data_IF_984882614437
#
_entry.id   IF_984882614437
#
_cell.length_a   1.000
_cell.length_b   1.000
_cell.length_c   1.000
_cell.angle_alpha   90.00
_cell.angle_beta   90.00
_cell.angle_gamma   90.00
#
_symmetry.space_group_name_H-M   'P 1'
#
loop_
_entity.id
_entity.type
_entity.pdbx_description
1 polymer ?
#
# COMPACT_ATOMS: atom_id res chain seq x y z
N UNK A 1 20.81 16.93 6.54
CA UNK A 1 20.50 16.42 5.57
C UNK A 1 18.92 16.72 4.98
N UNK A 2 18.42 17.53 4.10
CA UNK A 2 16.89 17.72 4.29
C UNK A 2 16.38 16.63 3.22
N UNK A 3 15.76 15.74 2.96
CA UNK A 3 14.75 14.88 2.28
C UNK A 3 13.68 15.39 1.94
N UNK A 4 13.54 15.80 0.87
CA UNK A 4 12.66 16.18 0.03
C UNK A 4 11.69 15.22 -0.33
N UNK A 5 11.05 14.20 0.48
CA UNK A 5 10.60 13.00 0.08
C UNK A 5 9.15 12.70 0.47
N UNK A 6 8.35 14.31 0.89
CA UNK A 6 7.09 14.30 0.95
C UNK A 6 6.06 14.89 0.23
N UNK A 7 5.51 14.66 -0.65
CA UNK A 7 4.71 15.78 -1.54
C UNK A 7 2.83 16.01 -1.00
N UNK A 8 3.02 17.16 -1.28
CA UNK A 8 1.34 17.31 -0.40
C UNK A 8 1.08 17.98 -1.43
N UNK A 9 -0.65 17.42 -2.49
CA UNK A 9 -1.42 18.26 -2.75
C UNK A 9 -2.85 18.34 -2.49
N UNK A 10 -3.41 19.55 -2.33
CA UNK A 10 -4.60 20.07 -1.46
C UNK A 10 -6.15 20.04 -2.19
N UNK A 11 -6.74 19.34 -2.29
CA UNK A 11 -8.08 19.73 -2.74
C UNK A 11 -8.97 20.53 -1.93
N UNK A 12 -9.20 21.68 -1.96
CA UNK A 12 -10.00 22.98 -0.76
C UNK A 12 -11.53 22.74 -0.73
N UNK A 13 -12.46 21.77 -1.44
CA UNK A 13 -13.40 21.88 -1.71
C UNK A 13 -14.20 20.80 -0.58
N UNK A 14 -15.53 21.35 -0.47
CA UNK A 14 -16.10 20.60 0.37
C UNK A 14 -16.66 19.10 -0.56
N UNK A 15 -17.32 19.50 -1.79
CA UNK A 15 -18.06 18.81 -2.43
C UNK A 15 -17.17 18.46 -4.29
N UNK A 16 -16.14 18.26 -4.23
CA UNK A 16 -15.42 18.18 -5.44
C UNK A 16 -15.66 17.20 -6.25
N UNK A 17 -15.59 18.18 -8.13
CA UNK A 17 -16.73 17.36 -8.71
C UNK A 17 -15.57 16.02 -8.60
N UNK A 18 -16.35 15.04 -8.56
CA UNK A 18 -15.85 13.19 -9.31
C UNK A 18 -14.96 13.23 -10.48
N UNK A 19 -15.32 14.00 -11.31
CA UNK A 19 -14.07 14.28 -12.87
C UNK A 19 -13.20 15.13 -12.12
N UNK A 20 -13.06 15.73 -11.63
CA UNK A 20 -11.71 16.58 -11.12
C UNK A 20 -10.49 15.98 -10.16
N UNK A 21 -11.63 15.33 -9.22
CA UNK A 21 -10.46 13.98 -8.42
C UNK A 21 -10.03 13.01 -9.10
N UNK A 22 -10.80 12.81 -9.83
CA UNK A 22 -10.02 11.60 -10.83
C UNK A 22 -9.11 12.04 -11.46
N UNK A 23 -8.86 13.25 -12.31
CA UNK A 23 -8.07 13.51 -12.92
C UNK A 23 -6.45 14.03 -11.80
N UNK A 24 -6.83 14.65 -10.59
CA UNK A 24 -5.74 14.61 -9.67
C UNK A 24 -5.24 13.28 -9.51
N UNK A 25 -5.95 12.32 -9.43
CA UNK A 25 -4.87 10.88 -9.03
C UNK A 25 -4.54 10.26 -10.28
N UNK A 26 -5.06 10.92 -11.19
CA UNK A 26 -4.41 10.47 -12.67
C UNK A 26 -2.91 11.19 -12.98
N UNK A 27 -3.14 12.35 -12.44
CA UNK A 27 -1.70 13.30 -12.27
C UNK A 27 -1.22 12.82 -11.07
N UNK A 28 -0.94 12.23 -9.84
CA UNK A 28 -0.89 11.84 -9.40
C UNK A 28 -0.08 10.41 -9.58
N UNK A 29 -0.55 9.53 -10.58
CA UNK A 29 0.15 8.35 -11.10
C UNK A 29 1.11 8.63 -11.70
N UNK A 30 0.95 9.89 -12.70
CA UNK A 30 1.89 10.09 -13.55
C UNK A 30 3.01 10.73 -13.07
N UNK A 31 2.51 11.54 -12.20
CA UNK A 31 3.69 12.29 -11.75
C UNK A 31 5.04 11.69 -10.35
N UNK A 32 4.39 10.63 -9.24
CA UNK A 32 4.93 9.94 -8.75
C UNK A 32 6.16 9.33 -8.91
N UNK A 33 6.09 8.50 -9.85
CA UNK A 33 7.94 8.11 -10.16
C UNK A 33 8.53 9.36 -10.56
N UNK A 34 7.99 10.72 -11.38
CA UNK A 34 9.35 11.33 -11.49
C UNK A 34 9.31 12.19 -10.42
N UNK A 35 9.18 12.08 -9.20
CA UNK A 35 9.34 12.69 -7.52
C UNK A 35 10.90 12.39 -7.67
N UNK A 36 11.83 13.26 -7.09
CA UNK A 36 13.18 12.52 -6.51
C UNK A 36 12.91 11.79 -5.24
N UNK A 37 14.15 10.71 -5.52
CA UNK A 37 14.52 10.03 -4.51
C UNK A 37 15.04 9.76 -3.12
N UNK A 38 15.33 11.35 -3.61
CA UNK A 38 16.71 11.43 -2.55
C UNK A 38 18.11 10.53 -3.20
N UNK A 39 19.00 10.86 -2.19
CA UNK A 39 20.40 10.26 -2.77
C UNK A 39 20.95 8.69 -2.18
N UNK A 40 19.70 8.37 -2.59
CA UNK A 40 19.56 6.91 -2.64
C UNK A 40 18.83 6.06 -3.66
N UNK A 41 18.62 5.04 -4.18
CA UNK A 41 18.61 3.89 -4.58
C UNK A 41 16.78 4.32 -5.04
N UNK A 42 16.34 4.07 -6.11
CA UNK A 42 15.06 4.29 -6.61
C UNK A 42 13.65 3.37 -5.49
N UNK A 43 14.13 3.15 -4.99
CA UNK A 43 13.61 2.22 -3.89
C UNK A 43 13.67 3.28 -2.08
N UNK A 44 13.56 4.11 -1.91
CA UNK A 44 13.85 5.05 -0.56
C UNK A 44 12.57 5.15 0.20
N UNK A 45 12.45 4.43 0.67
CA UNK A 45 10.93 3.45 1.41
C UNK A 45 9.74 5.16 2.13
N UNK A 46 10.26 5.92 2.01
CA UNK A 46 10.13 7.40 3.07
C UNK A 46 9.61 8.28 1.72
N UNK A 47 9.12 7.75 0.67
CA UNK A 47 8.97 8.59 -0.47
C UNK A 47 7.79 8.36 -0.62
N UNK A 48 6.47 9.86 -0.66
CA UNK A 48 5.53 9.42 -0.48
C UNK A 48 4.59 11.09 -1.02
N UNK A 49 3.07 10.22 -2.16
CA UNK A 49 2.63 11.83 -2.47
C UNK A 49 1.51 11.57 -1.90
N UNK A 50 0.80 12.60 -0.89
CA UNK A 50 -0.22 12.71 -0.36
C UNK A 50 -1.36 14.03 -0.97
N UNK A 51 -2.50 13.67 -1.10
CA UNK A 51 -3.41 14.41 -1.93
C UNK A 51 -4.49 14.32 -0.44
N UNK A 52 -4.52 15.73 0.05
CA UNK A 52 -5.47 15.90 0.98
C UNK A 52 -6.57 16.46 0.45
N UNK A 53 -7.89 16.12 1.49
CA UNK A 53 -9.13 16.70 0.89
C UNK A 53 -9.75 17.46 2.56
N UNK A 54 -9.28 18.46 2.98
CA UNK A 54 -9.65 19.00 3.90
C UNK A 54 -11.20 19.36 4.37
N UNK A 55 -11.72 19.59 3.80
CA UNK A 55 -13.55 19.98 3.59
C UNK A 55 -14.16 18.69 3.02
N UNK A 56 -13.44 18.10 2.62
CA UNK A 56 -14.62 16.57 2.27
C UNK A 56 -15.21 15.78 3.28
N UNK A 57 -16.65 15.96 3.06
CA UNK A 57 -17.79 15.47 4.53
C UNK A 57 -18.18 13.82 3.81
N UNK A 58 -18.28 13.87 2.93
CA UNK A 58 -18.41 12.44 2.07
C UNK A 58 -17.52 11.98 1.67
N UNK A 59 -17.26 10.56 2.79
CA UNK A 59 -15.51 9.98 2.21
C UNK A 59 -16.00 8.48 1.53
N UNK A 60 -17.18 8.47 1.08
CA UNK A 60 -17.72 7.62 -0.04
C UNK A 60 -17.22 8.04 -1.14
N UNK A 61 -16.14 8.84 -1.97
CA UNK A 61 -15.82 9.47 -2.77
C UNK A 61 -14.39 8.94 -2.76
N UNK A 62 -13.70 8.71 -1.75
CA UNK A 62 -12.00 8.29 -1.33
C UNK A 62 -12.48 6.95 -1.87
N UNK A 63 -13.43 5.95 -1.36
CA UNK A 63 -13.45 4.69 -1.47
C UNK A 63 -13.27 4.09 -3.02
N UNK A 64 -14.51 4.98 -3.57
CA UNK A 64 -15.15 4.98 -4.97
C UNK A 64 -13.68 5.42 -5.62
N UNK A 65 -12.79 6.19 -5.22
CA UNK A 65 -11.91 6.65 -6.19
C UNK A 65 -10.62 5.41 -5.95
N UNK A 66 -10.82 4.68 -4.36
CA UNK A 66 -9.48 3.86 -4.24
C UNK A 66 -9.51 2.86 -5.06
N UNK A 67 -11.04 1.74 -5.19
CA UNK A 67 -11.82 0.98 -5.75
C UNK A 67 -11.25 0.96 -7.56
N UNK A 68 -11.34 2.23 -7.55
CA UNK A 68 -11.17 2.44 -9.65
C UNK A 68 -9.56 2.19 -9.90
N UNK A 69 -8.63 3.11 -8.66
CA UNK A 69 -7.39 3.65 -8.97
C UNK A 69 -6.40 2.18 -8.68
N UNK A 70 -6.77 1.70 -7.64
CA UNK A 70 -5.61 0.78 -6.93
C UNK A 70 -5.06 -0.09 -7.69
N UNK A 71 -5.67 -0.74 -8.72
CA UNK A 71 -5.33 -1.79 -9.49
C UNK A 71 -3.65 -1.09 -10.57
N UNK A 72 -4.28 0.24 -11.17
CA UNK A 72 -3.35 1.29 -11.71
C UNK A 72 -2.09 1.65 -10.90
N UNK A 73 -2.09 1.30 -9.54
CA UNK A 73 -0.88 1.82 -8.93
C UNK A 73 -0.21 0.51 -8.63
N UNK A 74 -1.03 -0.49 -8.37
CA UNK A 74 -0.40 -1.83 -7.99
C UNK A 74 0.33 -2.33 -9.18
N UNK A 75 0.06 -2.36 -10.01
CA UNK A 75 0.58 -2.77 -11.52
C UNK A 75 1.96 -1.84 -12.21
N UNK A 76 1.91 -0.63 -11.30
CA UNK A 76 3.33 0.18 -11.78
C UNK A 76 3.62 -0.01 -10.21
N UNK A 77 3.79 -1.02 -9.29
CA UNK A 77 4.34 -1.29 -8.68
C UNK A 77 4.55 -0.03 -7.00
N UNK A 78 3.23 0.68 -7.21
CA UNK A 78 2.77 1.48 -6.07
C UNK A 78 2.23 0.75 -5.29
N UNK A 79 1.19 1.72 -4.36
CA UNK A 79 0.38 1.56 -3.21
C UNK A 79 -0.09 2.27 -3.17
N UNK A 80 -1.65 2.57 -3.35
CA UNK A 80 -2.29 3.19 -2.96
C UNK A 80 -2.95 2.98 -2.45
N UNK A 81 -3.60 3.76 -0.69
CA UNK A 81 -4.58 4.15 0.08
C UNK A 81 -5.15 4.86 0.42
N UNK A 82 -6.11 4.57 1.10
CA UNK A 82 -7.43 5.78 1.80
C UNK A 82 -7.52 5.60 3.07
N UNK A 83 -7.79 6.78 3.71
CA UNK A 83 -7.55 7.29 4.94
C UNK A 83 -8.19 8.23 5.03
N UNK A 84 -9.06 8.58 6.12
CA UNK A 84 -10.10 9.50 6.72
C UNK A 84 -10.59 9.07 7.96
N UNK A 85 -11.45 9.87 8.33
CA UNK A 85 -11.87 9.86 10.20
C UNK A 85 -12.48 8.74 10.10
N UNK A 86 -12.44 7.85 11.14
CA UNK A 86 -13.15 6.74 11.09
C UNK A 86 -13.17 5.58 10.41
N UNK A 87 -12.51 5.47 9.18
CA UNK A 87 -12.31 4.26 8.23
C UNK A 87 -12.05 3.27 8.95
N UNK A 88 -12.81 2.62 8.50
CA UNK A 88 -13.18 1.05 9.12
C UNK A 88 -12.28 -0.62 9.03
N UNK A 89 -10.99 0.45 8.12
CA UNK A 89 -10.38 -0.96 7.41
C UNK A 89 -9.33 -1.89 8.54
N UNK A 90 -9.50 -2.62 8.89
CA UNK A 90 -9.33 -3.38 9.86
C UNK A 90 -7.22 -3.73 9.95
N UNK A 91 -6.42 -3.65 10.84
CA UNK A 91 -4.98 -4.11 10.73
C UNK A 91 -4.90 -5.19 10.42
N UNK A 92 -3.90 -5.62 9.89
CA UNK A 92 -3.50 -6.81 9.45
C UNK A 92 -3.23 -7.82 10.34
N UNK A 93 -2.80 -7.58 11.59
CA UNK A 93 -2.37 -8.33 13.14
C UNK A 93 -3.32 -8.45 14.23
N UNK A 94 -4.18 -7.14 14.29
CA UNK A 94 -5.10 -6.79 15.15
C UNK A 94 -6.24 -6.04 14.64
N UNK A 95 -7.46 -6.83 14.40
CA UNK A 95 -9.16 -6.37 13.88
C UNK A 95 -9.16 -5.53 14.59
N UNK A 96 -9.20 -4.95 15.55
CA UNK A 96 -9.71 -4.39 16.48
C UNK A 96 -8.96 -2.53 16.22
N UNK A 97 -7.59 -2.72 15.54
CA UNK A 97 -7.04 -1.68 15.20
C UNK A 97 -7.17 -1.33 13.71
N UNK A 98 -7.59 0.60 13.83
CA UNK A 98 -7.68 1.39 12.39
C UNK A 98 -6.72 2.13 11.77
N UNK A 99 -6.02 1.77 11.29
CA UNK A 99 -4.42 1.94 10.60
C UNK A 99 -4.49 2.89 9.70
N UNK A 100 -5.92 3.34 9.17
CA UNK A 100 -6.14 4.20 8.31
C UNK A 100 -7.05 5.29 8.75
N UNK A 101 -7.68 5.51 10.00
CA UNK A 101 -8.16 5.97 10.59
C UNK A 101 -7.40 7.33 10.62
N UNK A 102 -7.72 9.01 10.10
CA UNK A 102 -6.74 9.96 10.19
C UNK A 102 -7.47 10.84 10.49
N UNK A 103 -6.78 11.90 10.62
CA UNK A 103 -7.61 12.95 11.07
C UNK A 103 -8.29 13.97 10.16
N UNK A 104 -7.58 13.75 8.79
CA UNK A 104 -8.07 14.27 7.87
C UNK A 104 -8.28 13.25 5.91
N UNK A 105 -9.12 13.51 5.47
CA UNK A 105 -9.30 12.66 4.58
C UNK A 105 -8.40 12.76 3.26
N UNK A 106 -7.96 11.25 2.70
CA UNK A 106 -6.74 11.69 1.86
C UNK A 106 -6.32 10.22 1.05
N UNK A 107 -6.12 10.34 -0.38
CA UNK A 107 -5.32 9.86 -0.89
C UNK A 107 -3.86 9.42 -0.97
N UNK A 108 -3.13 8.44 -0.43
CA UNK A 108 -1.55 8.65 -0.29
C UNK A 108 -1.12 7.52 -1.70
N UNK A 109 0.08 7.70 -2.43
CA UNK A 109 0.76 7.33 -3.22
C UNK A 109 1.73 6.79 -2.28
N UNK A 110 2.48 5.27 -2.69
CA UNK A 110 3.95 5.36 -2.20
C UNK A 110 4.86 4.12 -3.00
N UNK A 111 5.76 3.67 -2.31
CA UNK A 111 6.42 2.92 -3.24
C UNK A 111 5.92 1.64 -2.61
N UNK A 112 5.50 0.41 -3.12
CA UNK A 112 5.56 -0.80 -3.02
C UNK A 112 6.27 -1.46 -2.13
N UNK A 113 6.29 -2.57 -0.97
CA UNK A 113 7.02 -2.90 -0.37
C UNK A 113 6.75 -4.20 -0.14
N UNK A 114 7.94 -5.01 0.06
CA UNK A 114 7.96 -6.66 0.69
C UNK A 114 6.72 -7.00 1.27
N UNK A 115 6.34 -6.04 2.52
CA UNK A 115 5.88 -6.28 3.43
C UNK A 115 4.17 -6.35 2.98
N UNK A 116 4.16 -5.72 1.69
CA UNK A 116 2.71 -5.43 1.04
C UNK A 116 2.04 -6.66 0.86
N UNK A 117 2.50 -7.60 0.31
CA UNK A 117 1.93 -8.86 0.29
C UNK A 117 0.78 -9.25 0.69
N UNK A 118 0.35 -9.03 1.69
CA UNK A 118 -1.22 -9.40 2.56
C UNK A 118 -2.43 -8.87 1.95
N UNK A 119 -1.97 -7.62 1.02
CA UNK A 119 -2.59 -7.11 0.84
C UNK A 119 -2.79 -6.67 -0.83
N UNK A 120 -2.55 -7.75 -1.64
CA UNK A 120 -1.94 -7.96 -3.05
C UNK A 120 -2.55 -9.57 -3.03
N UNK A 121 -2.52 -10.47 -2.13
CA UNK A 121 -2.83 -12.29 -2.15
C UNK A 121 -4.27 -12.52 -2.63
N UNK A 122 -5.20 -11.78 -2.63
CA UNK A 122 -6.20 -12.48 -2.81
C UNK A 122 -6.64 -11.81 -4.77
N UNK A 123 -5.93 -11.06 -5.14
CA UNK A 123 -6.28 -10.82 -6.48
C UNK A 123 -4.63 -11.58 -7.72
N UNK A 124 -4.99 -12.15 -8.58
CA UNK A 124 -3.67 -12.56 -9.17
C UNK A 124 -3.38 -11.62 -9.99
N UNK A 125 -3.81 -10.75 -10.50
CA UNK A 125 -2.96 -9.45 -11.34
C UNK A 125 -1.92 -8.82 -10.25
N UNK A 126 -2.57 -8.41 -8.75
CA UNK A 126 -1.94 -7.59 -8.05
C UNK A 126 -0.89 -8.60 -7.37
N UNK A 127 -0.65 -9.65 -7.20
CA UNK A 127 0.45 -11.26 -6.89
C UNK A 127 1.57 -10.55 -8.10
N UNK A 128 1.26 -10.75 -9.65
CA UNK A 128 1.56 -10.79 -10.48
C UNK A 128 2.70 -9.33 -10.51
N UNK A 129 2.00 -8.31 -10.48
CA UNK A 129 3.14 -7.22 -10.19
C UNK A 129 3.89 -7.39 -8.73
N UNK A 130 3.14 -7.85 -7.67
CA UNK A 130 4.45 -7.79 -6.90
C UNK A 130 5.31 -8.88 -7.00
N UNK A 131 5.44 -10.26 -7.96
CA UNK A 131 6.29 -11.04 -7.88
C UNK A 131 7.22 -10.19 -9.04
N UNK A 132 6.91 -9.54 -10.18
CA UNK A 132 7.51 -8.93 -11.06
C UNK A 132 8.47 -7.81 -9.95
N UNK A 133 8.18 -7.09 -9.69
CA UNK A 133 8.74 -6.39 -8.20
C UNK A 133 9.31 -7.12 -7.80
N UNK A 134 9.57 -7.63 -6.99
CA UNK A 134 10.26 -8.20 -6.08
C UNK A 134 11.03 -9.44 -5.88
N UNK A 135 10.64 -10.50 -7.05
CA UNK A 135 11.60 -11.31 -7.82
C UNK A 135 13.36 -11.35 -8.34
N UNK A 136 14.09 -11.95 -7.82
CA UNK A 136 13.97 -12.90 -7.10
C UNK A 136 14.27 -12.77 -5.87
N UNK A 137 13.97 -11.46 -5.19
CA UNK A 137 14.18 -11.15 -3.88
C UNK A 137 13.15 -11.34 -2.82
N UNK A 138 12.35 -12.32 -3.28
CA UNK A 138 10.88 -12.39 -2.49
C UNK A 138 11.27 -12.59 -1.41
N UNK A 139 10.67 -12.04 -0.13
CA UNK A 139 10.89 -13.52 1.16
C UNK A 139 10.60 -14.40 1.64
N UNK A 140 11.44 -15.02 2.23
CA UNK A 140 11.24 -16.69 2.14
C UNK A 140 9.88 -17.05 2.86
N UNK A 141 9.78 -16.19 4.21
CA UNK A 141 7.65 -16.13 4.46
C UNK A 141 6.74 -15.64 3.63
N UNK A 142 6.75 -15.23 3.10
CA UNK A 142 6.26 -14.40 1.16
C UNK A 142 5.95 -15.76 0.66
N UNK A 143 7.36 -16.27 0.19
CA UNK A 143 7.44 -17.61 -1.12
C UNK A 143 6.65 -18.84 -0.04
N UNK A 144 6.86 -19.11 1.40
CA UNK A 144 5.72 -20.05 2.21
C UNK A 144 4.34 -19.74 1.85
N UNK A 145 3.79 -19.12 1.94
CA UNK A 145 2.58 -18.65 1.74
C UNK A 145 1.93 -18.66 0.57
N UNK A 146 3.05 -17.95 -0.59
CA UNK A 146 2.62 -18.23 -2.00
C UNK A 146 2.35 -19.92 -2.58
N UNK A 147 3.21 -20.79 -2.06
CA UNK A 147 3.86 -22.27 -2.17
C UNK A 147 2.32 -22.75 -1.82
N UNK A 148 2.20 -22.98 -0.34
CA UNK A 148 0.87 -22.74 0.31
C UNK A 148 -0.47 -22.52 -0.05
N UNK A 149 -0.73 -21.53 -0.79
CA UNK A 149 -1.70 -21.49 -1.91
C UNK A 149 -1.64 -22.27 -3.00
N UNK A 150 -0.65 -22.23 -3.53
CA UNK A 150 -0.39 -23.46 -4.85
C UNK A 150 -1.02 -24.45 -4.91
N UNK A 151 -0.57 -25.37 -3.79
CA UNK A 151 -0.50 -26.21 -3.49
C UNK A 151 -1.76 -27.17 -2.65
N UNK A 152 -2.73 -25.68 -1.96
CA UNK A 152 -3.68 -26.04 -1.50
C UNK A 152 -5.25 -26.07 -2.58
N UNK A 153 -5.38 -27.25 -3.24
CA UNK A 153 -6.22 -27.40 -4.26
C UNK A 153 -7.66 -26.45 -3.97
N UNK A 154 -8.17 -25.58 -4.32
CA UNK A 154 -8.95 -24.42 -3.77
C UNK A 154 -10.00 -24.72 -3.68
N UNK A 155 -10.11 -24.88 -2.33
CA UNK A 155 -11.34 -24.65 -1.06
C UNK A 155 -10.66 -23.81 0.25
N UNK A 156 -10.67 -22.68 0.35
CA UNK A 156 -10.86 -21.73 1.84
C UNK A 156 -9.47 -21.61 1.95
N UNK A 157 -8.68 -20.54 2.14
CA UNK A 157 -7.10 -20.38 1.99
C UNK A 157 -7.69 -19.17 3.39
N UNK A 158 -7.46 -20.10 4.63
CA UNK A 158 -7.43 -19.21 5.76
C UNK A 158 -6.45 -17.97 6.10
N UNK A 159 -6.68 -16.25 6.84
CA UNK A 159 -5.90 -15.47 6.88
C UNK A 159 -4.77 -16.06 6.89
N UNK A 160 -3.59 -14.97 6.62
CA UNK A 160 -2.10 -15.03 6.97
C UNK A 160 -1.89 -14.85 8.56
N UNK A 161 -1.24 -15.99 8.82
CA UNK A 161 -0.57 -16.24 10.16
C UNK A 161 1.07 -16.48 10.02
N UNK A 162 1.63 -15.34 10.68
CA UNK A 162 3.03 -15.23 10.77
C UNK A 162 3.31 -16.49 11.52
N UNK A 163 4.28 -17.76 11.39
CA UNK A 163 4.84 -18.23 12.40
C UNK A 163 6.32 -17.46 13.43
N UNK A 164 6.75 -17.50 14.46
CA UNK A 164 7.48 -16.76 14.49
C UNK A 164 8.71 -17.40 14.61
N UNK A 165 9.96 -16.32 14.06
CA UNK A 165 11.15 -17.16 13.56
C UNK A 165 11.80 -17.35 14.94
N UNK A 166 12.58 -18.33 14.98
CA UNK A 166 12.85 -19.65 15.28
C UNK A 166 14.44 -18.73 15.28
N UNK A 167 14.55 -18.69 16.96
CA UNK A 167 15.38 -17.50 17.82
C UNK A 167 16.72 -18.91 17.85
N UNK A 168 16.95 -19.22 17.06
CA UNK A 168 18.24 -20.07 17.46
C UNK A 168 19.71 -19.55 17.15
N UNK A 169 19.91 -18.74 17.76
CA UNK A 169 20.84 -17.49 18.37
C UNK A 169 21.23 -19.10 19.43
N UNK A 170 22.12 -20.14 18.92
CA UNK A 170 23.05 -20.98 19.87
C UNK A 170 24.41 -20.47 20.08
N UNK A 171 24.85 -19.85 20.31
CA UNK A 171 26.18 -19.19 20.83
C UNK A 171 26.96 -20.42 21.10
N UNK A 172 27.96 -20.74 20.28
CA UNK A 172 28.85 -22.03 21.01
C UNK A 172 29.52 -20.94 21.91
N UNK A 173 29.93 -21.17 23.34
CA UNK A 173 31.04 -21.21 24.07
C UNK A 173 31.92 -22.47 23.99
N UNK A 174 32.75 -21.82 23.73
CA UNK A 174 34.26 -21.37 24.72
C UNK A 174 35.50 -20.46 24.74
#
# INVERSE_FOLDING_TARGET
MRRDLLWLGQVPDAHPHRRWVRAVIEDALEKYPELPTGNGSSSSVLRALITIFPKLDDYSLIDDMHAEFKSSFVERGFMLGQFYPGCDQPGLWNKNFRPLDAPLPMLVVRTMMTTDFPFLVDKPEWMDAYVRKFAPMIPAHVRAVVVRRLTTRAETVPAYQVQPEDSDCSSPGR
#
